data_IF_211478785317
#
_entry.id   IF_211478785317
#
_cell.length_a   1.000
_cell.length_b   1.000
_cell.length_c   1.000
_cell.angle_alpha   90.00
_cell.angle_beta   90.00
_cell.angle_gamma   90.00
#
_symmetry.space_group_name_H-M   'P 1'
#
loop_
_entity.id
_entity.type
_entity.pdbx_description
1 polymer ?
#
# COMPACT_ATOMS: atom_id res chain seq x y z
N UNK A 1 -0.63 -18.70 12.77
CA UNK A 1 0.35 -18.78 11.58
C UNK A 1 1.42 -18.34 11.67
N UNK A 2 2.50 -19.18 11.26
CA UNK A 2 4.32 -18.81 11.43
C UNK A 2 4.57 -17.84 10.53
N UNK A 3 5.97 -17.40 10.68
CA UNK A 3 6.22 -16.53 9.86
C UNK A 3 6.34 -16.63 8.23
N UNK A 4 6.55 -17.75 8.16
CA UNK A 4 6.98 -18.21 6.40
C UNK A 4 6.05 -18.32 5.53
N UNK A 5 4.39 -17.56 6.46
CA UNK A 5 3.33 -17.27 4.83
C UNK A 5 3.18 -15.90 4.88
N UNK A 6 3.80 -15.20 5.66
CA UNK A 6 4.24 -14.16 5.09
C UNK A 6 4.97 -13.44 3.73
N UNK A 7 6.22 -14.45 3.61
CA UNK A 7 6.81 -14.64 2.36
C UNK A 7 6.35 -15.29 1.01
N UNK A 8 5.35 -16.00 1.29
CA UNK A 8 4.59 -16.57 0.39
C UNK A 8 4.40 -15.39 -0.86
N UNK A 9 4.84 -14.89 -1.62
CA UNK A 9 4.17 -14.14 -3.00
C UNK A 9 2.49 -14.77 -3.15
N UNK A 10 1.49 -13.81 -3.27
CA UNK A 10 0.41 -14.30 -3.66
C UNK A 10 0.25 -14.28 -5.25
N UNK A 11 0.26 -15.83 -5.82
CA UNK A 11 0.13 -15.75 -7.33
C UNK A 11 -1.17 -16.02 -7.93
N UNK A 12 -1.43 -15.06 -9.03
CA UNK A 12 -2.75 -16.00 -9.56
C UNK A 12 -2.67 -17.03 -10.47
N UNK A 13 -3.90 -18.12 -10.13
CA UNK A 13 -3.56 -19.25 -10.29
C UNK A 13 -5.10 -19.42 -11.63
N UNK A 14 -4.82 -20.27 -12.34
CA UNK A 14 -5.72 -20.67 -13.19
C UNK A 14 -7.27 -20.92 -12.61
N UNK A 15 -7.43 -21.58 -11.78
CA UNK A 15 -9.23 -21.40 -11.20
C UNK A 15 -9.41 -20.13 -10.29
N UNK A 16 -8.82 -19.32 -10.44
CA UNK A 16 -9.34 -17.57 -9.92
C UNK A 16 -9.28 -17.48 -11.41
N UNK A 17 -8.74 -17.01 -12.54
CA UNK A 17 -9.34 -17.24 -13.84
C UNK A 17 -10.26 -17.72 -14.28
N UNK A 18 -10.71 -18.89 -13.99
CA UNK A 18 -11.92 -19.53 -14.60
C UNK A 18 -13.04 -19.25 -13.49
N UNK A 19 -12.75 -18.87 -12.30
CA UNK A 19 -13.94 -18.17 -11.75
C UNK A 19 -14.40 -17.24 -12.19
N UNK A 20 -13.40 -16.12 -12.39
CA UNK A 20 -13.64 -14.98 -13.44
C UNK A 20 -14.06 -14.89 -14.43
N UNK A 21 -13.97 -16.06 -15.69
CA UNK A 21 -14.40 -16.15 -16.42
C UNK A 21 -15.76 -17.21 -16.30
N UNK A 22 -16.49 -17.37 -15.52
CA UNK A 22 -17.32 -17.85 -15.05
C UNK A 22 -18.85 -16.67 -14.70
N UNK A 23 -18.13 -15.62 -14.05
CA UNK A 23 -18.43 -14.26 -13.43
C UNK A 23 -18.70 -13.50 -14.18
N UNK A 24 -17.96 -13.68 -15.25
CA UNK A 24 -18.21 -12.42 -16.62
C UNK A 24 -19.31 -12.92 -17.74
N UNK A 25 -19.07 -14.36 -17.95
CA UNK A 25 -20.36 -14.70 -18.41
C UNK A 25 -21.46 -14.92 -18.40
N UNK A 26 -21.82 -14.24 -16.77
CA UNK A 26 -23.29 -14.45 -16.26
C UNK A 26 -23.55 -12.93 -16.74
N UNK A 27 -25.41 -12.86 -16.98
CA UNK A 27 -25.78 -10.98 -17.53
C UNK A 27 -25.22 -10.34 -16.38
N UNK A 28 -25.46 -9.09 -16.77
CA UNK A 28 -25.35 -8.33 -15.42
C UNK A 28 -27.02 -7.91 -14.90
N UNK A 29 -27.10 -8.37 -13.98
CA UNK A 29 -28.74 -8.11 -13.35
C UNK A 29 -29.15 -6.36 -13.51
N UNK A 30 -28.03 -5.44 -13.90
CA UNK A 30 -28.80 -4.36 -13.49
C UNK A 30 -28.22 -3.79 -15.14
N UNK A 31 -28.21 -4.41 -15.93
CA UNK A 31 -27.31 -3.65 -17.06
C UNK A 31 -26.35 -3.34 -17.27
N UNK A 32 -25.84 -3.14 -18.35
CA UNK A 32 -24.70 -1.76 -18.40
C UNK A 32 -23.31 -2.64 -18.32
N UNK A 33 -22.14 -1.79 -18.15
CA UNK A 33 -20.79 -2.52 -18.41
C UNK A 33 -20.16 -3.51 -17.09
N UNK A 34 -19.77 -4.60 -17.28
CA UNK A 34 -18.91 -5.38 -16.40
C UNK A 34 -17.49 -4.97 -16.21
N UNK A 35 -17.33 -4.75 -14.82
CA UNK A 35 -15.73 -3.81 -14.87
C UNK A 35 -14.84 -5.50 -14.56
N UNK A 36 -13.72 -5.96 -15.01
CA UNK A 36 -12.87 -6.42 -14.04
C UNK A 36 -11.57 -5.89 -13.85
N UNK A 37 -11.57 -5.73 -12.59
CA UNK A 37 -10.38 -5.37 -12.34
C UNK A 37 -8.91 -6.44 -11.86
N UNK A 38 -7.98 -6.81 -12.72
CA UNK A 38 -7.23 -7.67 -11.93
C UNK A 38 -5.58 -7.04 -12.12
N UNK A 39 -5.46 -6.76 -10.34
CA UNK A 39 -4.45 -6.30 -9.75
C UNK A 39 -2.93 -7.52 -9.69
N UNK A 40 -1.86 -6.98 -10.26
CA UNK A 40 -0.48 -7.51 -10.39
C UNK A 40 -0.20 -8.67 -11.26
N UNK A 41 -1.09 -8.36 -12.45
CA UNK A 41 -1.18 -9.41 -13.50
C UNK A 41 0.17 -10.38 -13.73
N UNK A 42 1.31 -9.35 -13.67
CA UNK A 42 2.85 -10.13 -13.93
C UNK A 42 2.73 -11.27 -12.98
N UNK A 43 1.79 -11.70 -11.88
CA UNK A 43 1.93 -12.67 -11.16
C UNK A 43 0.82 -13.53 -11.38
N UNK A 44 0.41 -13.98 -12.45
CA UNK A 44 0.05 -14.93 -13.25
C UNK A 44 0.77 -16.31 -13.06
N UNK A 45 -0.06 -17.08 -12.95
CA UNK A 45 1.15 -18.59 -13.24
C UNK A 45 0.38 -18.52 -14.96
N UNK A 46 1.52 -19.12 -15.97
CA UNK A 46 1.81 -19.50 -17.37
C UNK A 46 0.14 -19.99 -18.12
N UNK A 47 -0.13 -20.78 -17.36
CA UNK A 47 -1.96 -21.11 -17.70
C UNK A 47 -2.60 -19.98 -17.37
N UNK A 48 -2.87 -19.47 -16.24
CA UNK A 48 -3.86 -18.15 -15.77
C UNK A 48 -3.70 -17.28 -16.69
N UNK A 49 -2.46 -17.29 -17.18
CA UNK A 49 -2.29 -15.47 -18.49
C UNK A 49 -2.77 -16.25 -19.37
N UNK A 50 -2.73 -17.46 -20.36
CA UNK A 50 -3.18 -18.52 -21.44
C UNK A 50 -4.34 -17.92 -21.52
N UNK A 51 -5.55 -17.94 -20.22
CA UNK A 51 -6.99 -17.75 -20.28
C UNK A 51 -7.29 -16.52 -20.13
N UNK A 52 -6.69 -15.75 -19.56
CA UNK A 52 -6.82 -14.38 -19.70
C UNK A 52 -7.13 -13.52 -21.28
N UNK A 53 -5.85 -14.43 -22.10
CA UNK A 53 -5.97 -14.00 -23.23
C UNK A 53 -6.60 -14.18 -24.09
N UNK A 54 -7.55 -15.47 -23.93
CA UNK A 54 -8.94 -15.65 -24.61
C UNK A 54 -9.67 -14.48 -23.95
N UNK A 55 -9.63 -14.26 -22.74
CA UNK A 55 -10.99 -13.37 -22.60
C UNK A 55 -10.26 -12.01 -23.14
N UNK A 56 -9.50 -11.50 -23.02
CA UNK A 56 -9.27 -10.04 -24.11
C UNK A 56 -8.93 -10.29 -25.26
N UNK A 57 -9.10 -11.53 -25.93
CA UNK A 57 -9.76 -11.57 -27.69
C UNK A 57 -10.73 -11.61 -28.02
N UNK A 58 -11.68 -12.45 -27.11
CA UNK A 58 -13.29 -12.35 -27.14
C UNK A 58 -13.96 -12.02 -25.88
N UNK A 59 -13.74 -10.56 -25.27
CA UNK A 59 -14.27 -10.27 -24.60
C UNK A 59 -15.46 -10.50 -24.04
N UNK A 60 -16.26 -11.08 -23.61
CA UNK A 60 -17.89 -11.56 -23.06
C UNK A 60 -18.27 -9.58 -23.28
N UNK A 61 -19.79 -9.26 -23.17
CA UNK A 61 -20.46 -8.59 -23.84
C UNK A 61 -20.64 -7.28 -23.14
N UNK A 62 -19.93 -6.03 -22.87
CA UNK A 62 -20.11 -5.05 -22.41
C UNK A 62 -18.94 -5.29 -20.87
N UNK A 63 -18.06 -5.47 -21.46
CA UNK A 63 -17.01 -6.27 -20.30
C UNK A 63 -15.32 -5.26 -19.99
N UNK A 64 -15.45 -4.32 -19.15
CA UNK A 64 -14.01 -3.66 -19.33
C UNK A 64 -12.95 -4.60 -18.87
N UNK A 65 -11.44 -5.00 -19.61
CA UNK A 65 -10.54 -5.17 -18.14
C UNK A 65 -9.69 -4.21 -18.20
N UNK A 66 -9.26 -4.03 -16.49
CA UNK A 66 -8.85 -3.12 -15.76
C UNK A 66 -7.35 -3.68 -15.17
N UNK A 67 -5.86 -4.40 -16.08
CA UNK A 67 -4.83 -4.73 -15.52
C UNK A 67 -4.18 -3.47 -14.88
N UNK A 68 -3.75 -3.43 -13.49
CA UNK A 68 -2.97 -2.65 -12.75
C UNK A 68 -1.79 -3.23 -12.46
N UNK A 69 -0.36 -3.06 -12.65
CA UNK A 69 0.62 -3.48 -12.96
C UNK A 69 1.81 -2.65 -12.03
N UNK A 70 3.07 -3.44 -11.59
CA UNK A 70 3.67 -2.52 -11.05
C UNK A 70 5.17 -2.87 -11.82
N UNK A 71 4.97 -3.78 -12.76
CA UNK A 71 6.12 -4.69 -13.56
C UNK A 71 5.62 -5.04 -14.67
N UNK A 72 5.23 -4.39 -15.72
CA UNK A 72 4.29 -4.15 -17.03
C UNK A 72 5.55 -5.21 -18.08
N UNK A 73 6.74 -4.81 -17.61
CA UNK A 73 7.68 -5.65 -18.48
C UNK A 73 8.03 -7.41 -18.73
N UNK A 74 7.12 -7.79 -17.24
CA UNK A 74 7.22 -8.97 -16.58
C UNK A 74 5.87 -9.73 -17.48
N UNK A 75 4.95 -9.08 -17.85
CA UNK A 75 4.05 -9.51 -18.44
C UNK A 75 4.03 -9.78 -20.19
N UNK A 76 3.30 -10.87 -20.31
CA UNK A 76 3.31 -11.87 -21.37
C UNK A 76 3.23 -10.68 -22.72
N UNK A 77 4.12 -10.56 -23.39
CA UNK A 77 4.11 -9.65 -24.70
C UNK A 77 2.41 -9.80 -25.38
N UNK A 78 1.88 -10.95 -25.49
CA UNK A 78 0.80 -11.56 -25.92
C UNK A 78 -0.45 -10.74 -25.30
N UNK A 79 -0.16 -10.32 -24.05
CA UNK A 79 -1.24 -9.72 -23.17
C UNK A 79 -1.20 -8.19 -23.22
N UNK A 80 -0.04 -7.73 -23.30
CA UNK A 80 0.62 -6.12 -23.88
C UNK A 80 0.06 -6.01 -25.07
N UNK A 81 0.40 -6.62 -25.95
CA UNK A 81 -0.35 -6.81 -27.53
C UNK A 81 -1.91 -6.15 -27.63
N UNK A 82 -2.75 -6.86 -26.69
CA UNK A 82 -4.11 -6.45 -26.73
C UNK A 82 -4.62 -5.14 -25.86
N UNK A 83 -3.66 -4.78 -24.80
CA UNK A 83 -4.26 -4.05 -24.16
C UNK A 83 -3.40 -2.63 -24.08
N UNK A 84 -4.14 -1.35 -24.03
CA UNK A 84 -4.09 0.04 -24.02
C UNK A 84 -3.31 0.28 -22.79
N UNK A 85 -2.05 0.33 -22.87
CA UNK A 85 -1.07 0.74 -21.50
C UNK A 85 -0.90 2.24 -21.10
N UNK A 86 -1.32 2.53 -19.79
CA UNK A 86 -1.34 4.01 -19.44
C UNK A 86 -0.51 4.00 -18.32
N UNK A 87 0.20 4.57 -18.05
CA UNK A 87 1.13 5.13 -17.40
C UNK A 87 1.47 6.02 -16.11
N UNK A 88 0.92 5.83 -15.11
CA UNK A 88 0.59 6.64 -14.42
C UNK A 88 2.14 7.30 -13.45
N UNK A 89 2.57 8.69 -13.71
CA UNK A 89 3.55 9.08 -13.13
C UNK A 89 3.60 9.21 -11.78
N UNK A 90 4.56 9.12 -10.78
CA UNK A 90 4.43 9.73 -9.54
C UNK A 90 3.77 10.92 -9.12
N UNK A 91 3.20 11.02 -7.75
CA UNK A 91 2.79 12.81 -7.47
C UNK A 91 3.94 13.33 -6.98
N UNK A 92 3.93 14.39 -7.75
CA UNK A 92 5.25 15.98 -7.32
C UNK A 92 4.69 16.11 -6.42
N UNK A 93 6.19 16.37 -5.81
CA UNK A 93 6.07 16.67 -4.33
C UNK A 93 5.10 17.99 -3.76
N UNK A 94 5.51 19.06 -4.75
CA UNK A 94 4.11 20.35 -4.55
C UNK A 94 2.85 19.80 -4.13
N UNK A 95 2.28 18.82 -5.30
CA UNK A 95 0.92 18.35 -5.32
C UNK A 95 0.78 17.42 -3.89
N UNK A 96 1.87 16.92 -3.78
CA UNK A 96 1.37 15.89 -2.69
C UNK A 96 1.23 16.66 -1.02
N UNK A 97 2.27 17.82 -0.96
CA UNK A 97 1.94 18.67 0.10
C UNK A 97 0.49 19.31 0.16
N UNK A 98 0.21 19.92 -0.90
CA UNK A 98 -0.97 20.73 -0.89
C UNK A 98 -1.92 19.49 -0.35
N UNK A 99 -2.43 18.32 -1.28
CA UNK A 99 -3.33 17.44 -0.73
C UNK A 99 -3.08 16.41 0.91
N UNK A 100 -2.09 16.73 1.23
CA UNK A 100 -1.36 16.64 2.45
C UNK A 100 -1.94 17.46 3.85
N UNK A 101 -1.82 18.72 3.25
CA UNK A 101 -2.08 20.10 4.42
C UNK A 101 -3.99 19.81 3.93
N UNK A 102 -4.44 19.75 2.94
CA UNK A 102 -5.66 19.73 2.38
C UNK A 102 -6.88 18.38 3.60
N UNK A 103 -6.16 17.60 3.58
CA UNK A 103 -6.56 16.21 3.94
C UNK A 103 -6.82 16.70 5.88
N UNK A 104 -5.26 16.73 6.44
CA UNK A 104 -5.30 16.69 7.44
C UNK A 104 -6.27 18.11 8.39
N UNK A 105 -6.24 19.17 7.64
CA UNK A 105 -7.64 20.15 7.86
C UNK A 105 -8.93 19.81 7.91
N UNK A 106 -9.18 18.67 6.80
CA UNK A 106 -10.46 18.11 7.07
C UNK A 106 -10.66 16.92 8.00
N UNK A 107 -10.11 16.14 8.51
CA UNK A 107 -10.24 15.11 9.14
C UNK A 107 -9.66 15.55 10.56
N UNK A 108 -8.84 16.39 11.44
CA UNK A 108 -8.18 16.81 12.47
C UNK A 108 -8.58 18.08 12.77
N UNK A 109 -9.42 18.93 12.43
CA UNK A 109 -9.49 20.19 12.16
C UNK A 109 -7.91 21.04 12.59
N UNK A 110 -6.89 20.75 11.91
CA UNK A 110 -5.74 20.74 12.22
C UNK A 110 -4.55 20.97 11.31
N UNK A 111 -4.09 22.15 11.05
CA UNK A 111 -3.21 22.76 10.19
C UNK A 111 -2.18 21.65 10.39
N UNK A 112 -1.63 20.76 9.13
CA UNK A 112 0.04 20.36 9.03
C UNK A 112 0.57 21.53 8.73
N UNK A 113 1.90 21.69 9.86
CA UNK A 113 2.70 22.90 9.16
C UNK A 113 3.69 22.43 7.92
N UNK A 114 3.79 23.98 6.73
CA UNK A 114 4.48 23.34 5.94
C UNK A 114 5.94 22.34 6.02
N UNK A 115 6.85 22.71 7.03
CA UNK A 115 8.06 21.55 7.59
C UNK A 115 7.49 20.42 7.45
N UNK A 116 6.90 19.83 8.06
CA UNK A 116 6.14 18.63 7.96
C UNK A 116 5.81 18.57 6.73
N UNK A 117 4.62 18.82 6.36
CA UNK A 117 4.16 18.56 4.67
C UNK A 117 5.44 17.84 3.88
N UNK A 118 6.28 18.90 3.94
CA UNK A 118 7.25 18.95 3.11
C UNK A 118 8.73 17.71 3.42
N UNK A 119 8.39 17.45 4.52
CA UNK A 119 9.68 16.40 4.69
C UNK A 119 8.35 15.06 4.20
N UNK A 120 7.22 15.05 4.86
CA UNK A 120 6.66 13.49 4.42
C UNK A 120 6.56 13.31 3.23
N UNK A 121 6.16 14.28 2.06
CA UNK A 121 5.95 14.55 0.99
C UNK A 121 7.28 13.71 -0.13
N UNK A 122 8.37 14.40 0.77
CA UNK A 122 10.18 13.98 0.05
C UNK A 122 10.15 12.26 0.63
N UNK A 123 10.08 11.96 1.91
CA UNK A 123 10.27 10.27 2.28
C UNK A 123 9.27 9.68 0.99
N UNK A 124 7.58 10.12 0.79
CA UNK A 124 7.24 8.75 0.44
C UNK A 124 7.52 9.20 -1.25
N UNK A 125 8.01 10.04 -1.73
CA UNK A 125 8.63 10.05 -2.70
C UNK A 125 7.70 9.96 -4.10
N UNK A 126 6.23 10.09 -3.71
CA UNK A 126 5.80 10.38 -5.15
C UNK A 126 4.38 8.74 -4.54
N UNK A 127 4.58 8.35 -3.51
CA UNK A 127 3.42 7.26 -3.10
C UNK A 127 2.68 7.71 -1.97
N UNK A 128 1.56 8.25 -2.51
CA UNK A 128 0.31 8.85 -1.50
C UNK A 128 0.46 7.61 -0.20
N UNK A 129 0.09 6.65 -0.33
CA UNK A 129 -0.08 5.57 0.80
C UNK A 129 0.85 5.99 1.68
N UNK A 130 2.16 5.78 1.71
CA UNK A 130 3.37 5.84 2.27
C UNK A 130 2.95 7.17 3.01
N UNK A 131 2.54 8.24 2.16
CA UNK A 131 2.89 9.81 2.57
C UNK A 131 1.84 9.61 4.00
N UNK A 132 0.55 8.68 4.24
CA UNK A 132 -0.56 8.82 4.44
C UNK A 132 0.06 7.65 6.46
N UNK A 133 0.96 7.01 5.82
CA UNK A 133 1.47 6.37 6.64
C UNK A 133 2.67 6.68 7.80
N UNK A 134 3.20 7.54 6.87
CA UNK A 134 4.41 8.48 7.28
C UNK A 134 3.33 9.69 7.90
N UNK A 135 2.44 10.26 7.79
CA UNK A 135 1.47 11.16 8.43
C UNK A 135 0.64 10.25 9.74
N UNK A 136 0.56 9.26 9.77
CA UNK A 136 -0.18 8.80 10.47
C UNK A 136 1.03 8.05 11.72
N UNK A 137 1.87 7.64 11.39
CA UNK A 137 2.94 7.43 12.64
C UNK A 137 3.96 8.82 12.56
N UNK A 138 3.77 9.76 12.20
CA UNK A 138 4.87 10.91 12.55
C UNK A 138 4.51 11.17 13.96
N UNK A 139 3.37 10.74 14.46
CA UNK A 139 3.09 11.51 15.71
C UNK A 139 3.79 9.77 17.08
N UNK A 140 3.75 9.12 16.24
CA UNK A 140 4.31 7.76 17.29
C UNK A 140 5.81 7.87 17.05
N UNK A 141 6.63 7.94 15.82
CA UNK A 141 7.84 7.58 15.61
C UNK A 141 8.16 8.90 15.94
N UNK A 142 8.11 10.12 16.59
CA UNK A 142 8.16 11.49 17.76
C UNK A 142 7.98 11.15 18.54
N UNK A 143 7.04 10.25 19.51
CA UNK A 143 7.04 9.95 20.90
C UNK A 143 8.11 8.98 21.50
N UNK A 144 8.21 8.07 20.00
CA UNK A 144 9.50 7.19 20.43
C UNK A 144 10.98 7.86 20.21
N UNK A 145 11.40 8.67 19.56
CA UNK A 145 12.06 9.29 19.53
C UNK A 145 12.65 10.34 20.82
N UNK A 146 11.75 10.54 21.33
CA UNK A 146 12.15 11.34 22.13
C UNK A 146 11.66 10.52 23.60
N UNK A 147 11.32 9.48 23.76
CA UNK A 147 11.11 8.17 24.71
C UNK A 147 13.05 7.57 24.96
N UNK A 148 13.47 7.91 22.95
CA UNK A 148 15.10 6.87 23.02
C UNK A 148 16.11 8.00 23.45
N UNK A 149 15.77 9.39 23.33
CA UNK A 149 16.59 10.19 24.14
C UNK A 149 16.18 10.65 25.61
N UNK A 150 15.41 10.22 25.88
CA UNK A 150 15.16 10.14 27.63
C UNK A 150 15.82 9.05 28.29
N UNK A 151 15.86 7.72 27.41
CA UNK A 151 16.90 6.91 27.55
C UNK A 151 18.31 7.17 27.82
N UNK A 152 18.48 7.26 26.50
CA UNK A 152 19.79 8.17 26.73
C UNK A 152 20.49 9.11 27.52
N UNK A 153 19.96 10.08 27.76
CA UNK A 153 20.14 11.10 28.94
C UNK A 153 20.36 10.11 30.58
N UNK A 154 19.30 9.67 30.39
CA UNK A 154 18.86 8.67 31.80
C UNK A 154 20.37 7.82 32.19
N UNK A 155 20.73 7.33 30.91
CA UNK A 155 21.23 6.06 30.97
C UNK A 155 22.97 6.74 31.11
N UNK A 156 23.18 8.15 30.70
CA UNK A 156 24.50 8.61 30.52
C UNK A 156 24.38 9.45 31.91
N UNK A 157 23.33 9.69 32.59
CA UNK A 157 23.34 10.28 34.09
C UNK A 157 23.35 9.08 35.39
N UNK A 158 23.50 7.83 34.68
CA UNK A 158 23.40 6.71 35.81
C UNK A 158 22.27 6.72 37.08
N UNK A 159 20.70 7.35 36.50
CA UNK A 159 20.38 7.46 36.91
C UNK A 159 19.64 6.00 37.14
N UNK A 160 19.19 5.46 38.16
CA UNK A 160 18.95 3.95 38.87
C UNK A 160 17.37 3.90 38.34
N UNK A 161 16.87 5.00 39.08
CA UNK A 161 15.45 5.11 39.65
C UNK A 161 14.50 5.63 38.73
N UNK A 162 15.25 6.67 37.97
CA UNK A 162 14.43 7.13 36.50
C UNK A 162 14.54 6.16 35.55
N UNK A 163 15.48 5.38 35.35
CA UNK A 163 15.44 3.97 34.50
C UNK A 163 14.09 3.31 34.80
N UNK A 164 14.07 2.91 36.07
CA UNK A 164 13.17 2.04 36.68
C UNK A 164 11.87 2.77 36.10
N UNK A 165 11.50 3.52 36.49
CA UNK A 165 9.97 4.23 35.89
C UNK A 165 10.19 4.39 34.47
N UNK A 166 10.95 4.35 33.77
CA UNK A 166 11.17 4.31 32.42
C UNK A 166 10.93 3.14 31.75
N UNK A 167 11.19 1.90 32.60
CA UNK A 167 11.06 0.78 32.23
C UNK A 167 9.27 0.32 32.14
N UNK A 168 9.14 0.69 33.44
CA UNK A 168 7.47 0.49 33.71
C UNK A 168 6.71 1.18 32.61
N UNK A 169 6.84 2.08 32.29
CA UNK A 169 5.97 2.90 31.12
C UNK A 169 6.65 2.39 29.63
N UNK A 170 7.33 2.01 29.51
CA UNK A 170 7.83 0.76 28.26
C UNK A 170 6.71 -0.30 28.55
N UNK A 171 7.21 -0.69 29.35
CA UNK A 171 6.35 -1.94 29.63
C UNK A 171 4.69 -1.59 29.59
N UNK A 172 4.09 -1.22 30.06
CA UNK A 172 2.56 -0.66 29.59
C UNK A 172 2.80 -0.80 28.07
N UNK A 173 3.39 -0.70 27.06
CA UNK A 173 3.24 -0.91 25.53
C UNK A 173 3.11 -2.46 25.20
N UNK A 174 1.99 -2.20 24.43
CA UNK A 174 2.24 -3.36 23.44
C UNK A 174 3.22 -4.24 22.79
N UNK A 175 3.56 -5.38 22.61
CA UNK A 175 4.60 -6.15 21.75
C UNK A 175 5.32 -5.84 20.78
N UNK A 176 4.25 -5.17 20.21
CA UNK A 176 4.61 -4.57 18.58
C UNK A 176 4.75 -3.20 18.91
N UNK A 177 4.17 -2.09 19.47
CA UNK A 177 5.29 -1.03 20.07
C UNK A 177 5.97 -1.34 20.57
N UNK A 178 6.83 -1.87 21.46
CA UNK A 178 8.06 -2.28 21.69
C UNK A 178 9.10 -2.85 20.89
N UNK A 179 8.88 -3.60 19.67
CA UNK A 179 9.64 -4.13 18.57
C UNK A 179 9.91 -2.45 17.75
N UNK A 180 8.98 -1.86 17.94
CA UNK A 180 9.35 -0.47 16.82
C UNK A 180 10.14 0.23 17.44
N UNK A 181 10.47 -0.07 18.72
CA UNK A 181 11.40 1.63 19.79
C UNK A 181 12.40 1.13 19.61
#
# INVERSE_FOLDING_TARGET
>A
KTDADFNKQAIITADETDNLSRELSMMSSQGGYKISLIWLPERMNLTSANKILKLLEEPPHQTLFLLVSEQPELLLETIRSRTQRIDFKKVETAEMEKALTERKALIERRALDAESAHRIARIANGNWNHALEELDSGNENRQHLDMFIMLMRLSYMRNIHDLKKWSEVVATFGREKQKRM
#
